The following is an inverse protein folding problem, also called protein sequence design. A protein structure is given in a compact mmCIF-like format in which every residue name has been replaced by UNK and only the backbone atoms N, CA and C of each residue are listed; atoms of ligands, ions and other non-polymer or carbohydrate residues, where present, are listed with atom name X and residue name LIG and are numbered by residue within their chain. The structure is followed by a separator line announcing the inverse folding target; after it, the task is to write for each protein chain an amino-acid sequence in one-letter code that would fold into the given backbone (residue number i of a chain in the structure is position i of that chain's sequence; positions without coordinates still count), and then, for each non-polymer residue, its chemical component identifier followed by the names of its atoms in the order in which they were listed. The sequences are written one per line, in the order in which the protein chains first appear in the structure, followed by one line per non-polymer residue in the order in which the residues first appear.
data_IF_354370604427
#
_entry.id   IF_354370604427
#
_cell.length_a   1.000
_cell.length_b   1.000
_cell.length_c   1.000
_cell.angle_alpha   90.00
_cell.angle_beta   90.00
_cell.angle_gamma   90.00
#
_symmetry.space_group_name_H-M   'P 1'
#
loop_
_entity.id
_entity.type
_entity.pdbx_description
1 polymer ?
#
# COMPACT_ATOMS: atom_id res chain seq x y z
N UNK A 1 -9.95 32.81 43.26
CA UNK A 1 -8.76 34.22 42.73
C UNK A 1 -7.77 33.19 42.50
N UNK A 2 -6.83 32.50 41.42
CA UNK A 2 -5.61 32.15 41.59
C UNK A 2 -4.94 32.71 40.17
N UNK A 3 -3.50 33.13 40.56
CA UNK A 3 -3.01 33.33 39.66
C UNK A 3 -1.74 32.96 39.06
N UNK A 4 -2.34 32.63 37.64
CA UNK A 4 -0.93 31.66 37.39
C UNK A 4 0.10 32.98 36.63
N UNK A 5 1.52 33.20 37.38
CA UNK A 5 2.29 33.43 36.42
C UNK A 5 3.36 32.90 36.40
N UNK A 6 3.92 32.42 34.89
CA UNK A 6 5.30 32.31 34.52
C UNK A 6 4.84 32.08 33.10
N UNK A 7 5.49 33.04 32.39
CA UNK A 7 5.75 32.92 31.16
C UNK A 7 7.27 32.66 30.20
N UNK A 8 7.61 31.73 30.22
CA UNK A 8 8.90 31.14 29.82
C UNK A 8 9.05 32.22 28.27
N UNK A 9 9.92 32.74 27.74
CA UNK A 9 10.42 33.61 26.32
C UNK A 9 11.55 32.57 25.72
N UNK A 10 10.84 32.07 24.63
CA UNK A 10 11.93 31.56 23.95
C UNK A 10 11.55 32.59 22.78
N UNK A 11 13.31 32.47 22.23
CA UNK A 11 13.87 33.62 21.36
C UNK A 11 13.89 32.58 20.22
N UNK A 12 13.82 33.50 18.96
CA UNK A 12 13.74 32.93 17.35
C UNK A 12 15.06 32.94 16.95
N UNK A 13 15.70 31.49 16.58
CA UNK A 13 17.30 31.41 16.21
C UNK A 13 16.76 31.68 14.78
N UNK A 14 17.41 33.09 14.40
CA UNK A 14 17.78 33.49 12.81
C UNK A 14 19.01 32.40 12.61
N UNK A 15 18.65 32.19 11.21
CA UNK A 15 20.04 31.59 10.37
C UNK A 15 19.45 30.36 9.54
N UNK A 16 18.41 30.27 8.48
CA UNK A 16 19.06 29.54 7.44
C UNK A 16 18.58 30.24 6.27
N UNK A 17 19.62 30.51 5.74
CA UNK A 17 19.75 30.84 3.94
C UNK A 17 18.98 30.34 2.62
N UNK A 18 17.33 30.89 2.99
CA UNK A 18 16.78 30.22 2.04
C UNK A 18 17.89 31.07 0.36
N UNK A 19 18.10 29.71 -0.37
CA UNK A 19 18.81 29.32 -1.60
C UNK A 19 17.72 29.42 -2.96
N UNK A 20 17.24 30.30 -3.21
CA UNK A 20 16.76 30.50 -4.96
C UNK A 20 17.15 30.27 -5.68
N UNK A 21 17.06 28.93 -5.88
CA UNK A 21 17.54 28.49 -7.26
C UNK A 21 16.62 28.85 -8.30
N UNK A 22 16.99 29.83 -9.37
CA UNK A 22 16.75 30.07 -10.37
C UNK A 22 17.48 29.15 -11.45
N UNK A 23 16.29 28.41 -12.24
CA UNK A 23 17.05 27.55 -13.33
C UNK A 23 16.59 27.93 -14.87
N UNK A 24 17.92 28.62 -15.24
CA UNK A 24 17.73 29.34 -16.97
C UNK A 24 17.28 28.17 -17.74
N UNK A 25 16.65 29.01 -18.88
CA UNK A 25 16.48 28.47 -20.11
C UNK A 25 17.71 28.20 -20.71
N UNK A 26 17.23 27.14 -21.78
CA UNK A 26 17.72 26.27 -22.62
C UNK A 26 17.38 25.59 -23.69
N UNK A 27 17.71 26.61 -25.38
CA UNK A 27 17.04 25.89 -25.82
C UNK A 27 17.56 24.09 -26.99
N UNK A 28 16.79 23.88 -27.17
CA UNK A 28 17.36 22.65 -28.10
C UNK A 28 16.38 22.27 -29.14
N UNK A 29 16.88 22.92 -30.52
CA UNK A 29 16.22 22.26 -31.69
C UNK A 29 15.57 20.76 -31.39
N UNK A 30 14.61 20.09 -32.04
CA UNK A 30 13.93 19.18 -32.80
C UNK A 30 13.51 18.97 -34.10
N UNK A 31 14.31 18.26 -34.64
CA UNK A 31 14.25 17.72 -36.10
C UNK A 31 12.94 17.13 -36.32
N UNK A 32 12.42 17.63 -37.60
CA UNK A 32 11.16 16.24 -37.51
C UNK A 32 11.68 14.87 -38.68
N UNK A 33 11.19 13.98 -37.88
CA UNK A 33 11.33 12.42 -38.95
C UNK A 33 10.29 11.82 -38.82
N UNK A 34 9.39 11.74 -40.05
CA UNK A 34 8.14 10.58 -40.05
C UNK A 34 8.52 9.42 -39.53
N UNK A 35 8.27 8.88 -38.56
CA UNK A 35 7.92 7.26 -37.77
C UNK A 35 6.70 7.03 -38.75
N UNK A 36 7.42 5.97 -39.80
CA UNK A 36 6.30 5.46 -40.07
C UNK A 36 5.63 3.81 -39.63
N UNK A 37 4.85 3.90 -39.10
CA UNK A 37 4.16 2.82 -37.85
C UNK A 37 4.21 1.38 -38.69
N UNK A 38 4.74 0.58 -37.93
CA UNK A 38 4.36 -1.24 -38.44
C UNK A 38 4.05 -1.26 -36.45
N UNK A 39 2.51 -1.24 -37.08
CA UNK A 39 1.84 -2.23 -35.33
C UNK A 39 2.43 -3.23 -35.32
N UNK A 40 3.16 -3.69 -34.05
CA UNK A 40 3.29 -4.39 -33.56
C UNK A 40 2.19 -5.11 -33.04
N UNK A 41 2.07 -6.70 -32.96
CA UNK A 41 0.43 -7.37 -32.71
C UNK A 41 0.87 -7.42 -31.33
N UNK A 42 -0.37 -6.24 -30.21
CA UNK A 42 -0.16 -6.39 -29.09
C UNK A 42 -0.61 -7.92 -28.36
N UNK A 43 0.20 -8.23 -27.76
CA UNK A 43 0.02 -9.97 -26.81
C UNK A 43 -1.64 -9.43 -26.07
N UNK A 44 -2.57 -10.53 -26.33
CA UNK A 44 -3.29 -10.50 -25.24
C UNK A 44 -3.75 -10.15 -23.84
N UNK A 45 -4.17 -9.29 -23.45
CA UNK A 45 -3.76 -9.10 -21.49
C UNK A 45 -4.16 -10.20 -21.22
N UNK A 46 -3.13 -10.80 -20.14
CA UNK A 46 -2.81 -11.56 -19.45
C UNK A 46 -3.81 -11.44 -17.92
N UNK A 47 -5.23 -11.36 -18.40
CA UNK A 47 -6.19 -11.35 -17.38
C UNK A 47 -6.67 -12.04 -16.73
N UNK A 48 -5.90 -13.54 -17.01
CA UNK A 48 -6.13 -14.76 -15.78
C UNK A 48 -5.92 -14.52 -14.51
N UNK A 49 -6.54 -15.48 -13.68
CA UNK A 49 -6.53 -15.50 -11.88
C UNK A 49 -5.00 -15.75 -11.82
N UNK A 50 -3.90 -14.61 -10.77
CA UNK A 50 -2.66 -15.45 -10.43
C UNK A 50 -2.89 -17.02 -9.87
N UNK A 51 -2.51 -18.11 -10.77
CA UNK A 51 -2.59 -19.22 -10.64
C UNK A 51 -1.53 -19.36 -9.78
N UNK A 52 -1.84 -19.37 -8.47
CA UNK A 52 -1.23 -20.33 -7.23
C UNK A 52 -0.61 -21.59 -7.65
N UNK A 53 0.49 -21.62 -7.89
CA UNK A 53 1.32 -22.76 -8.15
C UNK A 53 1.45 -23.46 -7.03
N UNK A 54 0.98 -24.42 -7.06
CA UNK A 54 1.04 -25.65 -5.65
C UNK A 54 2.45 -25.45 -5.64
N UNK A 55 2.65 -25.18 -3.75
CA UNK A 55 3.98 -25.29 -3.41
C UNK A 55 4.63 -26.67 -3.84
N UNK A 56 6.13 -26.44 -4.28
CA UNK A 56 6.75 -27.61 -4.48
C UNK A 56 6.59 -28.52 -2.98
N UNK A 57 6.50 -29.49 -2.99
CA UNK A 57 6.23 -30.51 -1.59
C UNK A 57 7.49 -30.00 -1.00
N UNK A 58 8.43 -30.49 -1.33
CA UNK A 58 9.77 -30.15 -0.54
C UNK A 58 10.37 -29.23 -0.19
N UNK A 59 9.42 -27.81 -0.78
CA UNK A 59 9.42 -26.61 -0.26
C UNK A 59 8.42 -25.77 0.90
N UNK A 60 7.45 -27.11 1.46
CA UNK A 60 6.42 -27.32 2.11
C UNK A 60 6.84 -27.86 3.26
N UNK A 61 7.41 -29.10 3.28
CA UNK A 61 8.57 -29.46 4.37
C UNK A 61 9.27 -29.09 4.87
N UNK A 62 10.32 -28.22 3.97
CA UNK A 62 10.85 -27.51 4.55
C UNK A 62 10.91 -26.52 5.64
N UNK A 63 10.05 -25.53 5.18
CA UNK A 63 9.24 -24.43 5.79
C UNK A 63 8.52 -24.83 6.91
N UNK A 64 7.62 -26.28 6.84
CA UNK A 64 7.28 -26.83 8.08
C UNK A 64 8.31 -27.21 8.86
N UNK A 65 9.58 -27.42 8.51
CA UNK A 65 10.84 -27.87 9.68
C UNK A 65 11.13 -26.99 10.21
N UNK A 66 11.39 -25.58 9.12
CA UNK A 66 12.09 -24.25 9.98
C UNK A 66 10.48 -23.73 10.75
N UNK A 67 9.70 -24.02 10.41
CA UNK A 67 8.61 -23.70 11.92
C UNK A 67 8.93 -23.53 12.82
N UNK A 68 9.26 -25.11 13.42
CA UNK A 68 9.09 -26.50 14.24
C UNK A 68 10.39 -26.44 15.03
N UNK A 69 11.32 -25.35 14.45
CA UNK A 69 12.64 -24.84 15.15
C UNK A 69 12.25 -24.14 15.98
N UNK A 70 13.24 -24.77 17.47
CA UNK A 70 13.27 -24.80 18.70
C UNK A 70 13.89 -23.11 18.18
N UNK A 71 15.14 -22.85 17.94
CA UNK A 71 16.37 -21.71 18.07
C UNK A 71 16.14 -21.25 16.65
N UNK A 72 16.59 -20.01 16.66
CA UNK A 72 17.19 -19.06 15.75
C UNK A 72 17.99 -19.41 14.45
N UNK A 73 18.99 -20.12 14.93
CA UNK A 73 20.26 -20.33 14.01
C UNK A 73 19.41 -21.73 13.05
N UNK A 74 18.67 -23.09 14.12
CA UNK A 74 18.22 -23.76 13.11
C UNK A 74 16.66 -23.67 12.33
N UNK A 75 16.37 -22.10 12.57
CA UNK A 75 14.99 -21.84 11.68
C UNK A 75 16.18 -21.06 10.98
N UNK A 76 17.16 -20.31 10.68
CA UNK A 76 18.02 -19.69 9.44
C UNK A 76 18.38 -21.17 8.56
N UNK A 77 19.45 -22.32 9.15
CA UNK A 77 19.78 -23.17 8.21
C UNK A 77 18.67 -23.95 7.21
N UNK A 78 17.70 -24.35 7.90
CA UNK A 78 16.26 -24.52 7.17
C UNK A 78 15.60 -23.31 6.35
N UNK A 79 15.86 -22.36 6.24
CA UNK A 79 15.32 -21.58 5.64
C UNK A 79 15.85 -21.38 4.34
N UNK A 80 17.30 -21.32 4.69
CA UNK A 80 18.65 -21.36 3.19
C UNK A 80 18.45 -22.84 2.54
N UNK A 81 18.00 -23.78 3.15
CA UNK A 81 17.66 -25.22 2.69
C UNK A 81 16.50 -24.97 1.65
N UNK A 82 15.69 -24.63 2.29
CA UNK A 82 14.31 -23.78 1.72
C UNK A 82 14.32 -22.90 -0.03
N UNK A 83 15.05 -21.80 0.44
CA UNK A 83 15.21 -21.02 -0.50
C UNK A 83 16.58 -21.40 -1.71
N UNK A 84 17.18 -22.68 -1.44
CA UNK A 84 18.37 -23.44 -2.37
C UNK A 84 17.36 -23.96 -3.21
N UNK A 85 16.25 -24.63 -2.29
CA UNK A 85 15.23 -25.44 -3.33
C UNK A 85 14.56 -24.18 -4.25
N UNK A 86 14.22 -23.48 -4.46
CA UNK A 86 13.19 -22.47 -5.31
C UNK A 86 14.62 -21.70 -6.18
N UNK A 87 16.01 -21.83 -6.25
CA UNK A 87 16.96 -21.75 -7.28
C UNK A 87 17.36 -20.25 -6.61
N UNK A 88 17.35 -20.01 -5.26
CA UNK A 88 17.57 -18.69 -4.71
C UNK A 88 16.90 -17.70 -5.04
N UNK A 89 15.41 -18.09 -5.87
CA UNK A 89 14.63 -16.64 -6.47
C UNK A 89 13.76 -15.94 -5.27
N UNK A 90 13.87 -15.00 -4.88
CA UNK A 90 13.15 -14.31 -3.91
C UNK A 90 11.63 -14.20 -4.73
N UNK A 91 11.48 -13.78 -5.89
CA UNK A 91 10.28 -13.74 -6.80
C UNK A 91 9.47 -15.23 -6.51
N UNK A 92 9.63 -16.46 -6.69
CA UNK A 92 9.39 -17.84 -6.22
C UNK A 92 9.43 -18.50 -4.67
N UNK A 93 10.34 -17.43 -4.37
CA UNK A 93 10.03 -18.07 -2.47
C UNK A 93 8.71 -17.45 -1.77
N UNK A 94 8.50 -15.70 -1.83
CA UNK A 94 7.87 -15.16 -1.23
C UNK A 94 6.68 -15.63 -1.43
N UNK A 95 6.07 -16.03 -2.31
CA UNK A 95 4.26 -16.51 -2.36
C UNK A 95 4.14 -17.91 -1.85
N UNK A 96 5.41 -18.25 -1.92
CA UNK A 96 5.21 -19.73 -0.89
C UNK A 96 5.32 -19.76 0.59
N UNK A 97 6.29 -19.14 0.77
CA UNK A 97 6.15 -18.25 2.72
C UNK A 97 4.88 -18.09 2.40
N UNK A 98 4.13 -16.84 1.95
CA UNK A 98 2.75 -16.42 2.35
C UNK A 98 2.03 -17.58 1.97
N UNK A 99 1.70 -18.76 1.14
CA UNK A 99 0.58 -19.69 1.30
C UNK A 99 1.01 -20.60 2.23
N UNK A 100 1.93 -20.95 2.85
CA UNK A 100 2.25 -21.47 3.88
C UNK A 100 1.83 -21.24 5.04
N UNK A 101 2.25 -19.66 5.20
CA UNK A 101 1.61 -19.40 6.59
C UNK A 101 0.36 -19.02 6.72
N UNK A 102 -0.34 -18.60 5.36
CA UNK A 102 -2.07 -18.89 5.07
C UNK A 102 -2.97 -20.07 5.45
N UNK A 103 -2.23 -20.96 4.98
CA UNK A 103 -2.77 -22.54 5.48
C UNK A 103 -2.51 -23.09 6.74
N UNK A 104 -1.34 -22.29 7.53
CA UNK A 104 -1.53 -22.27 8.91
C UNK A 104 -2.08 -21.83 9.76
N UNK A 105 -2.69 -20.55 9.38
CA UNK A 105 -3.16 -19.85 10.37
C UNK A 105 -4.51 -20.37 10.22
N UNK A 106 -5.23 -20.77 8.97
CA UNK A 106 -6.72 -21.27 8.67
C UNK A 106 -6.61 -22.68 9.90
N UNK A 107 -5.56 -23.25 9.43
CA UNK A 107 -5.65 -24.48 10.16
C UNK A 107 -5.74 -24.72 12.05
N UNK A 108 -4.80 -23.50 12.23
CA UNK A 108 -5.28 -22.80 13.97
C UNK A 108 -6.73 -22.86 14.01
N UNK A 109 -7.32 -21.93 13.49
CA UNK A 109 -8.66 -21.46 13.42
C UNK A 109 -8.95 -22.86 13.32
N UNK A 110 -9.50 -23.71 12.81
CA UNK A 110 -9.97 -24.78 12.36
C UNK A 110 -9.97 -25.64 13.67
N UNK A 111 -8.78 -25.99 13.85
CA UNK A 111 -8.88 -26.59 15.69
C UNK A 111 -9.27 -26.09 16.80
N UNK A 112 -9.61 -24.62 16.78
CA UNK A 112 -10.08 -23.76 17.65
C UNK A 112 -11.80 -23.73 17.46
N UNK A 113 -12.49 -24.10 16.37
CA UNK A 113 -13.93 -24.25 16.11
C UNK A 113 -13.98 -25.63 16.50
N UNK A 114 -13.49 -26.91 16.40
CA UNK A 114 -13.63 -28.22 16.69
C UNK A 114 -15.23 -28.42 17.48
N UNK A 115 -15.77 -28.67 16.51
CA UNK A 115 -16.64 -29.87 17.01
C UNK A 115 -16.71 -31.03 16.57
N UNK A 116 -16.66 -31.80 17.57
CA UNK A 116 -16.40 -32.88 17.28
C UNK A 116 -17.47 -33.70 16.30
N UNK A 117 -17.43 -34.29 15.01
CA UNK A 117 -18.77 -35.03 14.91
C UNK A 117 -19.10 -35.95 15.49
N UNK A 118 -20.58 -35.42 16.26
CA UNK A 118 -21.21 -36.71 16.90
C UNK A 118 -21.62 -36.71 18.41
N UNK A 119 -20.41 -35.65 19.38
CA UNK A 119 -19.80 -35.64 20.39
C UNK A 119 -20.77 -33.96 20.94
N UNK A 120 -21.47 -34.23 21.94
CA UNK A 120 -21.84 -32.90 23.03
C UNK A 120 -20.77 -31.90 23.73
N UNK A 121 -20.72 -31.24 23.05
CA UNK A 121 -18.90 -30.46 23.69
C UNK A 121 -19.19 -30.40 24.37
N UNK A 122 -18.09 -30.51 25.30
CA UNK A 122 -18.10 -30.24 26.86
C UNK A 122 -17.59 -28.63 26.14
N UNK A 123 -18.00 -28.07 27.07
CA UNK A 123 -17.76 -26.31 26.40
C UNK A 123 -16.14 -26.30 27.10
N UNK A 124 -15.37 -26.02 25.96
CA UNK A 124 -13.90 -25.71 26.07
C UNK A 124 -13.76 -23.96 27.22
N UNK A 125 -12.75 -24.12 27.48
CA UNK A 125 -12.44 -22.92 28.35
C UNK A 125 -11.85 -21.95 27.37
N UNK A 126 -12.79 -21.41 26.69
CA UNK A 126 -12.80 -20.04 25.02
C UNK A 126 -11.54 -18.94 25.21
N UNK A 127 -11.16 -18.74 26.58
CA UNK A 127 -10.15 -17.89 27.09
C UNK A 127 -8.83 -18.72 26.56
N UNK A 128 -8.89 -20.29 27.06
CA UNK A 128 -7.65 -20.85 26.50
C UNK A 128 -7.24 -20.76 25.21
N UNK A 129 -8.57 -21.31 24.82
CA UNK A 129 -8.49 -21.85 22.90
C UNK A 129 -7.54 -20.51 22.42
N UNK A 130 -8.58 -19.35 22.60
CA UNK A 130 -8.13 -17.60 21.80
C UNK A 130 -6.38 -17.62 22.74
N UNK A 131 -6.32 -17.78 23.76
CA UNK A 131 -4.79 -17.52 23.93
C UNK A 131 -3.55 -18.49 22.72
N UNK A 132 -4.21 -19.67 23.04
CA UNK A 132 -3.23 -20.56 22.27
C UNK A 132 -3.14 -20.20 20.39
N UNK A 133 -4.60 -19.53 20.18
CA UNK A 133 -4.80 -19.07 18.21
C UNK A 133 -3.95 -17.96 18.51
N UNK A 134 -3.46 -16.90 19.48
CA UNK A 134 -2.99 -15.57 19.56
C UNK A 134 -1.90 -15.98 19.29
N UNK A 135 -0.76 -16.86 20.26
CA UNK A 135 0.32 -17.05 20.26
C UNK A 135 0.83 -18.01 19.22
N UNK A 136 -0.07 -18.68 18.22
CA UNK A 136 0.79 -19.48 17.09
C UNK A 136 0.19 -18.48 15.78
N UNK A 137 -0.89 -17.54 16.20
CA UNK A 137 -0.65 -16.42 14.54
C UNK A 137 0.57 -15.63 15.09
N UNK A 138 0.93 -15.25 15.81
CA UNK A 138 2.13 -14.41 16.56
C UNK A 138 3.47 -15.09 16.25
N UNK A 139 3.95 -16.49 16.10
CA UNK A 139 4.62 -17.23 15.93
C UNK A 139 4.98 -17.26 13.95
N UNK A 140 3.87 -17.70 13.85
CA UNK A 140 3.51 -17.65 12.11
C UNK A 140 4.42 -16.05 11.81
N UNK A 141 3.54 -14.89 12.21
CA UNK A 141 3.70 -13.54 11.54
C UNK A 141 5.37 -13.26 11.90
N UNK A 142 5.81 -13.79 13.37
CA UNK A 142 7.08 -13.65 13.04
C UNK A 142 8.26 -14.42 12.22
N UNK A 143 7.58 -15.88 12.00
CA UNK A 143 8.56 -16.59 10.83
C UNK A 143 8.55 -16.46 9.46
N UNK A 144 7.45 -15.09 9.11
CA UNK A 144 6.92 -14.69 7.80
C UNK A 144 8.68 -13.64 7.86
N UNK A 145 8.46 -12.40 8.69
CA UNK A 145 8.96 -11.93 8.77
C UNK A 145 10.96 -12.01 8.88
N UNK A 146 11.26 -12.57 9.64
CA UNK A 146 12.35 -13.68 9.70
C UNK A 146 13.06 -14.31 8.30
N UNK A 147 11.53 -14.96 7.33
CA UNK A 147 11.98 -16.06 5.97
C UNK A 147 12.26 -14.53 5.18
N UNK A 148 11.56 -13.69 5.10
CA UNK A 148 11.32 -12.16 4.13
C UNK A 148 13.09 -11.66 4.64
N UNK A 149 13.30 -11.37 5.72
CA UNK A 149 14.39 -10.44 6.03
C UNK A 149 15.65 -11.67 5.39
N UNK A 150 15.76 -12.79 5.51
CA UNK A 150 16.90 -13.61 5.27
C UNK A 150 16.95 -13.94 3.73
N UNK A 151 15.77 -13.58 2.73
CA UNK A 151 15.96 -13.73 1.56
C UNK A 151 17.35 -12.69 0.70
N UNK A 152 17.46 -11.44 1.64
CA UNK A 152 18.09 -10.52 1.45
C UNK A 152 17.84 -9.66 -0.12
N UNK A 153 16.43 -10.00 -0.02
CA UNK A 153 15.92 -9.29 -1.35
C UNK A 153 15.63 -7.85 -1.28
N UNK A 154 15.62 -6.69 -2.53
CA UNK A 154 15.74 -5.85 -2.67
C UNK A 154 14.12 -4.99 -2.23
N UNK A 155 14.04 -4.31 -1.37
CA UNK A 155 12.52 -3.71 -1.20
C UNK A 155 11.81 -3.92 -2.57
N UNK A 156 12.28 -3.61 -3.62
CA UNK A 156 11.63 -3.47 -5.05
C UNK A 156 11.45 -5.05 -5.62
N UNK A 157 12.06 -5.78 -5.30
CA UNK A 157 11.64 -7.58 -5.39
C UNK A 157 10.51 -7.97 -4.60
N UNK A 158 10.77 -7.81 -3.20
CA UNK A 158 9.68 -7.71 -2.38
C UNK A 158 8.53 -6.96 -2.71
N UNK A 159 8.24 -5.95 -2.98
CA UNK A 159 7.39 -5.44 -3.61
C UNK A 159 6.69 -5.77 -4.66
N UNK A 160 7.61 -6.44 -5.79
CA UNK A 160 7.48 -7.11 -6.72
C UNK A 160 6.82 -8.29 -6.44
N UNK A 161 6.93 -9.14 -5.83
CA UNK A 161 6.28 -10.48 -5.18
C UNK A 161 5.11 -10.23 -4.50
N UNK A 162 4.88 -9.44 -3.85
CA UNK A 162 3.85 -9.34 -2.86
C UNK A 162 2.39 -8.39 -3.24
N UNK A 163 2.97 -7.47 -4.25
CA UNK A 163 1.89 -7.09 -4.93
C UNK A 163 0.55 -7.43 -5.62
N UNK A 164 1.40 -8.66 -6.29
CA UNK A 164 0.22 -9.55 -6.94
C UNK A 164 -0.51 -10.47 -5.56
N UNK A 165 -0.46 -10.29 -4.97
CA UNK A 165 -0.88 -10.97 -3.41
C UNK A 165 -2.05 -10.55 -2.71
N UNK A 166 -1.83 -8.72 -3.14
CA UNK A 166 -3.13 -8.02 -3.03
C UNK A 166 -4.50 -8.24 -3.24
N UNK A 167 -4.29 -8.84 -4.82
CA UNK A 167 -5.27 -9.36 -5.09
C UNK A 167 -5.72 -11.37 -5.00
N UNK A 168 -5.62 -11.48 -4.07
CA UNK A 168 -5.36 -12.87 -3.55
C UNK A 168 -7.03 -13.17 -3.29
N UNK A 169 -7.46 -14.05 -3.39
CA UNK A 169 -8.94 -14.71 -3.18
C UNK A 169 -8.96 -15.07 -1.58
N UNK A 170 -7.75 -15.48 -1.45
CA UNK A 170 -8.06 -15.77 0.20
C UNK A 170 -7.24 -14.56 0.86
N UNK A 171 -8.60 -14.31 1.70
CA UNK A 171 -8.46 -12.87 2.71
C UNK A 171 -7.03 -12.87 3.60
N UNK A 172 -7.17 -14.31 4.39
CA UNK A 172 -5.61 -14.72 4.96
C UNK A 172 -4.18 -14.20 4.41
N UNK A 173 -4.07 -14.30 3.13
CA UNK A 173 -3.02 -14.12 2.17
C UNK A 173 -2.99 -12.82 1.87
N UNK A 174 -4.18 -11.83 1.26
CA UNK A 174 -4.31 -10.67 1.25
C UNK A 174 -4.04 -9.73 2.72
N UNK A 175 -4.65 -9.78 3.51
CA UNK A 175 -4.42 -9.58 4.68
C UNK A 175 -2.67 -9.32 5.23
N UNK A 176 -1.78 -10.83 4.86
CA UNK A 176 -0.09 -10.76 5.21
C UNK A 176 -0.25 -9.86 4.52
N UNK A 177 -0.07 -9.93 2.89
CA UNK A 177 0.45 -9.25 2.47
C UNK A 177 0.03 -7.54 2.56
N UNK A 178 -0.57 -7.39 2.72
CA UNK A 178 -1.05 -5.97 2.86
C UNK A 178 -0.16 -5.52 3.97
N UNK A 179 0.03 -5.97 5.53
CA UNK A 179 0.63 -6.09 6.98
C UNK A 179 2.14 -5.98 6.26
N UNK A 180 3.13 -6.61 5.49
CA UNK A 180 4.41 -6.50 5.11
C UNK A 180 4.44 -5.76 4.35
N UNK A 181 3.76 -5.25 3.45
CA UNK A 181 4.13 -3.92 2.64
C UNK A 181 3.69 -3.01 3.39
N UNK A 182 2.62 -2.75 4.10
CA UNK A 182 3.10 -1.42 5.59
C UNK A 182 4.16 -1.63 6.35
N UNK A 183 4.68 -2.52 6.61
CA UNK A 183 5.82 -2.86 7.22
C UNK A 183 7.36 -2.46 6.67
N UNK A 184 7.58 -2.60 5.13
CA UNK A 184 8.19 -1.47 3.85
C UNK A 184 8.13 -0.45 3.87
N UNK A 185 6.65 0.08 4.32
CA UNK A 185 7.26 1.72 4.21
C UNK A 185 7.84 2.51 5.37
N UNK A 186 8.33 3.10 5.62
CA UNK A 186 9.26 4.01 6.43
C UNK A 186 8.29 4.82 7.08
N UNK A 187 7.54 4.37 7.96
CA UNK A 187 6.37 4.92 8.86
C UNK A 187 7.26 6.19 10.18
N UNK A 188 8.11 5.96 10.16
CA UNK A 188 9.04 6.68 10.81
C UNK A 188 8.35 8.31 11.15
N UNK A 189 8.16 8.51 11.96
CA UNK A 189 7.73 10.20 12.38
C UNK A 189 8.82 11.14 11.51
N UNK A 190 9.73 11.63 11.15
CA UNK A 190 11.01 11.94 10.34
C UNK A 190 10.66 11.72 9.15
N UNK A 191 9.97 10.63 8.16
CA UNK A 191 10.45 10.37 7.03
C UNK A 191 9.38 10.02 6.22
N UNK A 192 8.89 10.69 5.23
CA UNK A 192 7.76 10.60 4.47
C UNK A 192 7.76 8.70 3.55
N UNK A 193 6.49 8.44 3.45
CA UNK A 193 6.44 6.90 3.29
C UNK A 193 7.23 7.08 1.78
N UNK A 194 7.61 6.32 1.43
CA UNK A 194 8.26 5.54 0.03
C UNK A 194 7.27 5.15 -0.76
N UNK A 195 7.25 5.54 -2.23
CA UNK A 195 6.80 4.56 -2.87
C UNK A 195 7.33 4.19 -4.14
N UNK A 196 8.55 4.30 -4.11
CA UNK A 196 9.32 3.98 -5.46
C UNK A 196 9.30 2.68 -5.55
N UNK A 197 9.03 1.77 -4.78
CA UNK A 197 8.91 0.27 -5.35
C UNK A 197 7.69 0.04 -5.69
N UNK A 198 6.75 1.07 -5.25
CA UNK A 198 5.61 0.63 -5.94
C UNK A 198 5.61 0.88 -7.04
N UNK A 199 6.24 2.36 -7.40
CA UNK A 199 5.86 3.12 -8.73
C UNK A 199 6.80 1.90 -10.05
N UNK A 200 7.55 1.27 -9.58
CA UNK A 200 8.34 0.25 -10.51
C UNK A 200 7.11 -0.45 -11.20
N UNK A 201 6.19 -0.92 -10.42
CA UNK A 201 5.53 -2.56 -10.32
C UNK A 201 4.60 -1.70 -11.37
N UNK A 202 3.88 -0.16 -10.81
CA UNK A 202 2.78 0.35 -11.87
C UNK A 202 2.84 1.13 -13.06
N UNK A 203 4.67 1.19 -13.42
CA UNK A 203 4.93 1.71 -14.38
C UNK A 203 5.58 0.62 -15.58
N UNK A 204 5.63 -0.70 -15.03
CA UNK A 204 6.08 -1.90 -15.61
C UNK A 204 4.83 -2.11 -16.22
N UNK A 205 3.30 -2.51 -15.52
CA UNK A 205 1.54 -2.70 -15.50
C UNK A 205 1.05 -1.91 -16.89
N UNK A 206 1.69 -0.38 -16.47
CA UNK A 206 1.09 0.48 -17.76
C UNK A 206 2.26 0.34 -18.89
N UNK A 207 2.90 0.40 -18.91
CA UNK A 207 4.09 0.23 -20.06
C UNK A 207 3.30 -1.14 -21.36
N UNK A 208 2.70 -1.84 -20.52
CA UNK A 208 2.21 -2.63 -21.12
C UNK A 208 0.45 -2.72 -21.32
N UNK A 209 0.26 -1.49 -21.52
CA UNK A 209 -1.07 -1.39 -21.58
C UNK A 209 -2.28 -1.78 -20.34
N UNK A 210 -1.80 -2.33 -19.37
CA UNK A 210 -2.39 -3.01 -18.55
C UNK A 210 -2.64 -1.27 -17.41
N UNK A 211 -4.13 -1.42 -16.95
CA UNK A 211 -4.37 -0.43 -15.88
C UNK A 211 -3.40 -1.04 -14.34
N UNK A 212 -3.25 0.05 -13.43
CA UNK A 212 -2.90 -0.08 -12.18
C UNK A 212 -3.63 -1.27 -11.36
N UNK A 213 -2.57 -1.94 -10.75
CA UNK A 213 -3.58 -2.81 -9.34
C UNK A 213 -4.44 -1.86 -8.97
N UNK A 214 -5.82 -2.71 -8.24
CA UNK A 214 -6.51 -1.75 -7.67
C UNK A 214 -6.01 -2.14 -6.45
N UNK A 215 -6.08 -2.64 -5.87
CA UNK A 215 -5.47 -3.36 -4.33
C UNK A 215 -3.86 -2.73 -3.83
N UNK A 216 -2.96 -2.59 -4.89
CA UNK A 216 -1.82 -1.54 -4.89
C UNK A 216 -2.45 -0.02 -4.76
N UNK A 217 -3.06 0.33 -5.85
CA UNK A 217 -3.53 1.78 -5.93
C UNK A 217 -4.05 2.46 -4.58
N UNK A 218 -5.27 1.31 -3.70
CA UNK A 218 -5.94 1.30 -2.60
C UNK A 218 -4.89 1.86 -1.44
N UNK A 219 -4.17 0.61 -1.23
CA UNK A 219 -2.83 0.31 -0.34
C UNK A 219 -2.28 1.61 -0.05
N UNK A 220 -1.49 2.26 -0.91
CA UNK A 220 -1.10 3.44 -1.34
C UNK A 220 -1.57 4.77 -0.78
N UNK A 221 -3.35 5.12 -1.18
CA UNK A 221 -3.47 5.89 -0.63
C UNK A 221 -4.51 5.78 0.43
N UNK A 222 -4.50 4.97 1.29
CA UNK A 222 -4.99 4.22 2.48
C UNK A 222 -3.56 5.26 3.37
N UNK A 223 -2.24 4.67 2.76
CA UNK A 223 -1.25 5.10 3.51
C UNK A 223 -0.95 6.37 3.36
N UNK A 224 -1.05 7.36 2.26
CA UNK A 224 -0.43 8.88 2.15
C UNK A 224 -1.06 9.50 0.69
N UNK A 225 -2.66 9.92 0.86
CA UNK A 225 -2.81 10.03 -0.60
C UNK A 225 -2.60 11.17 -1.34
N UNK A 226 -1.67 11.98 -0.82
CA UNK A 226 -0.80 12.86 -1.73
C UNK A 226 0.44 12.36 -2.08
N UNK A 227 1.23 11.66 -1.93
CA UNK A 227 2.48 11.20 -2.36
C UNK A 227 1.41 9.88 -3.38
N UNK A 228 0.97 8.71 -2.85
CA UNK A 228 -0.07 8.17 -3.97
C UNK A 228 -0.51 9.14 -5.04
N UNK A 229 -0.81 9.58 -5.26
CA UNK A 229 -1.66 10.65 -6.48
C UNK A 229 -0.32 11.30 -7.00
N UNK A 230 0.64 11.49 -6.36
CA UNK A 230 2.18 12.19 -7.26
C UNK A 230 2.87 10.80 -7.79
N UNK A 231 2.92 9.61 -7.04
CA UNK A 231 3.50 8.43 -7.92
C UNK A 231 2.49 8.05 -9.12
N UNK A 232 1.02 7.99 -8.99
CA UNK A 232 0.29 7.66 -10.18
C UNK A 232 0.61 8.30 -11.18
N UNK A 233 0.61 9.89 -11.22
CA UNK A 233 0.32 10.63 -11.91
C UNK A 233 2.47 10.09 -12.58
N UNK A 234 2.98 10.07 -12.18
CA UNK A 234 4.37 9.16 -13.10
C UNK A 234 4.59 8.17 -13.11
N UNK A 235 3.80 6.76 -12.85
CA UNK A 235 3.52 5.72 -13.13
C UNK A 235 3.02 5.35 -14.10
N UNK A 236 1.94 6.26 -14.29
CA UNK A 236 0.83 6.06 -15.62
C UNK A 236 1.25 6.68 -17.11
N UNK A 237 2.73 7.19 -16.67
CA UNK A 237 3.47 8.24 -17.83
C UNK A 237 2.21 9.13 -18.67
N UNK A 238 1.48 9.90 -17.85
CA UNK A 238 0.73 11.30 -18.20
C UNK A 238 1.96 11.90 -19.01
N UNK A 239 1.96 12.35 -20.23
CA UNK A 239 2.40 13.22 -21.02
C UNK A 239 2.32 14.84 -21.24
N UNK A 240 0.74 14.66 -21.40
CA UNK A 240 -0.16 16.43 -21.59
C UNK A 240 0.50 17.14 -20.37
N UNK A 241 0.84 18.00 -20.83
CA UNK A 241 1.23 19.03 -19.37
C UNK A 241 -0.29 19.93 -18.91
N UNK A 242 -1.21 19.80 -19.95
CA UNK A 242 -2.41 20.03 -19.58
C UNK A 242 -3.81 19.13 -19.14
N UNK A 243 -3.00 17.96 -18.92
CA UNK A 243 -3.31 16.77 -18.04
C UNK A 243 -2.85 17.22 -16.40
N UNK A 244 -1.33 16.93 -16.90
CA UNK A 244 -0.55 16.47 -15.85
C UNK A 244 -0.79 18.13 -14.57
N UNK A 245 -0.26 18.77 -14.93
CA UNK A 245 -0.44 20.43 -14.50
C UNK A 245 -1.40 20.51 -13.29
N UNK A 246 -3.19 21.17 -13.86
CA UNK A 246 -4.61 20.61 -12.91
C UNK A 246 -4.45 19.79 -12.08
N UNK A 247 -3.80 18.52 -12.16
CA UNK A 247 -3.64 17.62 -10.88
C UNK A 247 -2.56 17.92 -9.87
N UNK A 248 -1.40 18.03 -10.09
CA UNK A 248 -0.55 18.32 -9.52
C UNK A 248 -0.51 19.81 -8.54
N UNK A 249 -1.19 20.74 -9.35
CA UNK A 249 -1.61 22.22 -8.96
C UNK A 249 -2.83 21.81 -7.59
N UNK A 250 -3.54 21.39 -7.97
CA UNK A 250 -5.05 21.18 -7.17
C UNK A 250 -4.49 20.26 -5.68
N UNK A 251 -3.84 19.18 -5.73
CA UNK A 251 -2.67 18.56 -5.23
C UNK A 251 -1.78 19.38 -3.93
N UNK A 252 -1.24 20.26 -4.45
CA UNK A 252 -0.08 21.27 -4.03
C UNK A 252 -1.03 21.99 -3.11
N UNK A 253 -2.27 22.88 -3.75
CA UNK A 253 -3.43 23.74 -2.85
C UNK A 253 -3.81 22.69 -1.24
N UNK A 254 -4.26 21.95 -1.71
CA UNK A 254 -4.57 20.77 -0.27
C UNK A 254 -3.31 20.36 0.58
N UNK A 255 -2.63 19.84 0.25
CA UNK A 255 -1.10 19.93 0.77
C UNK A 255 -0.82 21.25 1.70
N UNK A 256 -1.03 22.37 1.03
CA UNK A 256 -0.78 23.46 1.34
C UNK A 256 -1.52 23.67 2.83
N UNK A 257 -2.79 23.41 2.45
CA UNK A 257 -3.71 23.24 3.78
C UNK A 257 -3.20 22.28 5.08
N UNK A 258 -2.71 20.81 4.54
CA UNK A 258 -3.01 19.86 5.76
C UNK A 258 -0.86 20.37 6.06
N UNK A 259 -0.20 21.00 5.97
CA UNK A 259 0.91 21.55 6.01
C UNK A 259 0.57 22.54 7.33
N UNK A 260 -0.48 23.75 6.58
CA UNK A 260 -1.05 25.01 7.85
C UNK A 260 -1.39 24.22 9.13
N UNK A 261 -2.18 23.28 8.83
CA UNK A 261 -2.78 22.53 9.61
C UNK A 261 -1.72 21.89 10.48
N UNK A 262 -0.49 21.17 10.27
CA UNK A 262 0.22 20.60 10.82
C UNK A 262 1.19 21.39 11.81
N UNK A 263 1.44 22.51 11.29
CA UNK A 263 2.22 23.52 11.78
C UNK A 263 1.81 24.66 12.16
N UNK A 264 0.51 24.48 12.71
CA UNK A 264 -0.14 25.54 13.62
C UNK A 264 -1.32 26.58 13.24
N UNK A 265 -0.27 26.70 11.99
CA UNK A 265 -0.72 28.17 11.04
C UNK A 265 -2.84 28.56 11.19
N UNK A 266 -3.26 27.48 11.28
CA UNK A 266 -4.62 27.21 11.12
C UNK A 266 -5.21 26.42 12.23
N UNK A 267 -6.35 26.57 12.71
CA UNK A 267 -7.14 25.25 13.52
C UNK A 267 -7.08 23.87 12.10
N UNK A 268 -7.09 23.12 13.25
CA UNK A 268 -6.95 21.40 12.87
C UNK A 268 -7.87 21.13 11.92
N UNK A 269 -9.54 21.91 12.07
CA UNK A 269 -10.59 21.44 11.20
C UNK A 269 -11.20 22.64 10.43
N UNK A 270 -10.17 23.90 10.03
CA UNK A 270 -9.51 24.92 9.46
C UNK A 270 -10.14 24.60 7.61
N UNK A 271 -11.41 24.78 7.29
CA UNK A 271 -11.03 24.17 5.86
C UNK A 271 -11.05 25.31 5.16
N UNK A 272 -10.17 25.64 4.08
CA UNK A 272 -10.18 26.76 3.14
C UNK A 272 -10.91 26.58 1.72
N UNK A 273 -11.57 27.48 1.06
CA UNK A 273 -12.55 27.39 0.13
C UNK A 273 -11.62 26.64 -1.17
N UNK A 274 -10.26 27.10 -1.17
CA UNK A 274 -9.47 26.82 -2.46
C UNK A 274 -9.22 25.20 -2.72
N UNK A 275 -8.63 24.92 -1.54
CA UNK A 275 -8.83 23.17 -0.86
C UNK A 275 -10.08 22.58 -1.45
N UNK A 276 -11.02 22.85 -0.91
CA UNK A 276 -12.30 22.08 -0.99
C UNK A 276 -12.52 22.54 -2.81
N UNK A 277 -12.56 23.64 -3.80
CA UNK A 277 -12.66 24.23 -5.19
C UNK A 277 -11.54 23.08 -5.80
N UNK A 278 -10.20 22.36 -5.48
CA UNK A 278 -9.20 21.81 -5.98
C UNK A 278 -10.05 20.10 -5.59
N UNK A 279 -10.61 19.63 -4.71
CA UNK A 279 -10.95 18.34 -4.24
C UNK A 279 -12.64 18.61 -5.47
N UNK A 280 -13.56 19.47 -5.64
CA UNK A 280 -14.23 19.37 -6.45
C UNK A 280 -13.78 19.40 -7.94
N UNK A 281 -13.34 19.49 -8.50
CA UNK A 281 -12.48 20.11 -9.88
C UNK A 281 -11.92 18.41 -9.75
N UNK A 282 -10.58 17.97 -9.13
CA UNK A 282 -10.89 16.52 -9.32
C UNK A 282 -11.45 15.65 -8.85
N UNK A 283 -12.42 15.58 -8.02
CA UNK A 283 -13.82 14.55 -8.27
C UNK A 283 -14.28 13.67 -9.88
N UNK A 284 -14.10 15.54 -10.57
CA UNK A 284 -14.63 15.32 -11.80
C UNK A 284 -13.86 14.78 -13.09
N UNK A 285 -12.48 14.24 -12.69
CA UNK A 285 -11.20 14.11 -13.48
C UNK A 285 -11.81 12.49 -14.08
N UNK A 286 -11.48 12.74 -15.53
CA UNK A 286 -11.73 11.33 -15.93
C UNK A 286 -10.92 9.68 -15.60
N UNK A 287 -9.64 10.20 -15.07
CA UNK A 287 -8.80 8.94 -14.40
C UNK A 287 -9.26 8.92 -13.08
N UNK A 288 -9.64 7.51 -13.00
CA UNK A 288 -10.66 7.10 -11.97
C UNK A 288 -9.50 7.07 -10.64
N UNK A 289 -8.48 6.72 -10.74
CA UNK A 289 -7.07 7.26 -9.38
C UNK A 289 -7.21 8.59 -8.90
N UNK A 290 -7.34 9.44 -10.01
CA UNK A 290 -7.33 10.92 -9.60
C UNK A 290 -8.42 11.19 -8.39
N UNK A 291 -10.00 10.37 -8.82
CA UNK A 291 -10.98 10.02 -8.23
C UNK A 291 -11.28 9.79 -6.91
N UNK A 292 -10.26 8.15 -6.93
CA UNK A 292 -9.90 7.85 -5.87
C UNK A 292 -9.32 8.63 -5.07
N UNK A 293 -8.14 9.56 -5.05
CA UNK A 293 -7.57 10.86 -4.45
C UNK A 293 -8.18 11.10 -3.73
N UNK A 294 -9.91 11.89 -4.43
CA UNK A 294 -10.11 12.41 -3.35
C UNK A 294 -11.46 11.96 -2.31
N UNK A 295 -11.87 10.38 -2.75
CA UNK A 295 -12.46 9.79 -2.12
C UNK A 295 -11.63 9.24 -0.50
N UNK A 296 -10.45 9.22 -0.92
CA UNK A 296 -9.80 8.84 0.43
C UNK A 296 -9.52 9.75 1.37
N UNK A 297 -8.84 10.84 0.87
CA UNK A 297 -8.80 12.09 1.21
C UNK A 297 -9.58 12.54 2.02
N UNK A 298 -11.41 12.64 1.61
CA UNK A 298 -12.45 12.92 2.24
C UNK A 298 -12.55 11.71 3.67
N UNK A 299 -12.60 10.76 3.09
CA UNK A 299 -12.78 9.48 4.38
C UNK A 299 -11.79 9.67 5.55
N UNK A 300 -11.00 10.54 5.43
CA UNK A 300 -9.77 10.33 6.19
C UNK A 300 -9.73 11.71 6.98
N UNK A 301 -10.72 12.79 6.11
CA UNK A 301 -10.51 14.28 6.22
C UNK A 301 -12.09 14.63 6.50
N UNK A 302 -12.93 14.55 7.25
CA UNK A 302 -14.76 14.68 7.34
C UNK A 302 -14.79 15.89 7.11
N UNK A 303 -14.12 16.72 7.41
CA UNK A 303 -14.76 18.62 7.79
C UNK A 303 -14.69 19.02 5.92
N UNK A 304 -13.80 18.16 4.84
CA UNK A 304 -13.41 18.06 3.72
C UNK A 304 -14.61 17.73 2.94
N UNK A 305 -15.66 17.15 3.30
CA UNK A 305 -16.60 16.42 2.59
C UNK A 305 -17.67 17.41 2.43
N UNK A 306 -17.50 18.08 1.53
CA UNK A 306 -18.45 18.91 0.63
C UNK A 306 -19.49 17.87 -0.01
N UNK A 307 -20.58 18.05 0.20
CA UNK A 307 -22.03 17.44 0.12
C UNK A 307 -21.75 16.38 -1.35
N UNK A 308 -22.20 17.85 -2.65
CA UNK A 308 -22.13 17.55 -3.56
C UNK A 308 -21.20 16.30 -4.24
N UNK A 309 -19.71 16.93 -3.86
CA UNK A 309 -18.65 15.84 -4.16
C UNK A 309 -18.81 14.25 -3.50
N UNK A 310 -19.01 14.46 -2.33
CA UNK A 310 -19.20 12.90 -1.48
C UNK A 310 -20.50 12.57 -2.26
N UNK A 311 -21.77 12.77 -2.57
CA UNK A 311 -22.99 12.02 -3.69
C UNK A 311 -21.83 11.84 -4.76
N UNK A 312 -21.23 12.69 -5.40
CA UNK A 312 -20.55 12.44 -6.82
C UNK A 312 -20.11 10.56 -6.78
N UNK A 313 -18.79 11.32 -5.90
CA UNK A 313 -18.00 9.98 -5.57
C UNK A 313 -18.48 8.31 -5.08
N UNK A 314 -19.44 8.96 -4.60
CA UNK A 314 -20.51 7.18 -3.83
C UNK A 314 -21.70 6.16 -4.99
N UNK A 315 -21.64 7.78 -6.12
CA UNK A 315 -22.42 7.09 -7.17
C UNK A 315 -21.47 7.12 -8.46
N UNK A 316 -19.89 6.81 -7.55
CA UNK A 316 -19.30 7.17 -9.04
C UNK A 316 -19.33 5.91 -9.86
N UNK A 317 -19.08 5.91 -11.25
CA UNK A 317 -19.46 4.71 -12.21
C UNK A 317 -17.94 3.25 -11.95
N UNK A 318 -16.71 3.80 -11.49
CA UNK A 318 -15.84 2.88 -10.85
C UNK A 318 -16.06 2.37 -9.51
N UNK A 319 -16.26 1.14 -9.45
CA UNK A 319 -16.23 1.05 -8.44
C UNK A 319 -15.14 0.95 -7.33
N UNK A 320 -14.14 1.20 -7.63
CA UNK A 320 -12.31 1.37 -6.55
C UNK A 320 -12.99 2.83 -6.45
N UNK A 321 -13.58 3.40 -6.76
CA UNK A 321 -13.34 4.93 -6.52
C UNK A 321 -14.79 4.76 -4.98
N UNK A 322 -15.81 4.15 -5.35
CA UNK A 322 -16.59 3.76 -4.27
C UNK A 322 -16.44 3.21 -3.27
N UNK A 323 -15.11 2.22 -3.30
CA UNK A 323 -14.41 1.25 -2.10
C UNK A 323 -14.11 2.66 -0.86
N UNK A 324 -13.61 3.60 -0.76
CA UNK A 324 -13.19 3.95 0.83
C UNK A 324 -14.92 4.00 1.60
N UNK A 325 -15.76 4.68 0.88
CA UNK A 325 -17.05 5.08 1.92
C UNK A 325 -17.82 3.50 1.85
N UNK A 326 -17.14 2.47 1.31
CA UNK A 326 -17.92 0.98 1.99
C UNK A 326 -17.16 0.95 2.68
N UNK A 327 -15.89 0.74 3.24
CA UNK A 327 -15.21 0.23 4.39
C UNK A 327 -15.37 1.57 5.60
N UNK A 328 -15.77 2.80 5.48
CA UNK A 328 -15.54 2.98 6.94
C UNK A 328 -16.91 3.34 7.31
N UNK A 329 -18.11 2.59 6.70
CA UNK A 329 -19.22 2.48 7.45
C UNK A 329 -18.92 1.03 8.21
N UNK A 330 -17.99 0.12 8.50
CA UNK A 330 -18.17 -1.06 8.51
C UNK A 330 -16.90 -0.83 9.92
N UNK A 331 -16.07 -0.06 10.51
CA UNK A 331 -15.52 0.20 11.06
C UNK A 331 -16.35 1.52 12.42
#
# INVERSE_FOLDING_TARGET
MMRYKHASRLRPREGSLFTCVAMSTLSLLAAALPVLGAEKPTPPPRTGPVVVVDPIEAVQDALQDALEAKDRDSVAMKLDTAIAKTGNDPAAFVPQVLLFAARRMEAVGNVAVGAAPGGKPAQPDQAAVRRIDEDERARIKAFVGVSLSRLAASKDALVSSLAPQLDNREDTIRSMARELLIGYEDRSASRASDFSAYRAVIEEETRVGREPRTSLALLMYESDPGLALQTMTRACQLRDPAEIKPILWSEHVVAELFWKRRFGFVARDAVEASAVRALDDLSRHPRWWVRLYVAELICQNAELAERSVVDRLKSDDDARVRMPFMVARGS
#
